data_IF_204060626706
#
_entry.id   IF_204060626706
#
_cell.length_a   1.000
_cell.length_b   1.000
_cell.length_c   1.000
_cell.angle_alpha   90.00
_cell.angle_beta   90.00
_cell.angle_gamma   90.00
#
_symmetry.space_group_name_H-M   'P 1'
#
loop_
_entity.id
_entity.type
_entity.pdbx_description
1 polymer ?
#
# COMPACT_ATOMS: atom_id res chain seq x y z
N UNK A 1 -0.47 11.08 -0.82
CA UNK A 1 0.35 10.44 0.03
C UNK A 1 1.70 10.58 -0.93
N UNK A 2 3.03 10.31 -0.30
CA UNK A 2 3.99 10.22 -0.94
C UNK A 2 4.63 9.14 -2.01
N UNK A 3 3.58 7.95 -1.78
CA UNK A 3 3.78 7.08 -2.33
C UNK A 3 2.55 7.02 -4.01
N UNK A 4 2.04 7.67 -3.70
CA UNK A 4 0.76 8.12 -5.33
C UNK A 4 1.84 9.26 -5.79
N UNK A 5 3.01 10.04 -5.28
CA UNK A 5 3.37 10.73 -5.84
C UNK A 5 4.11 10.36 -6.71
N UNK A 6 5.09 9.23 -5.99
CA UNK A 6 5.93 8.23 -6.95
C UNK A 6 5.13 7.68 -7.83
N UNK A 7 4.22 7.25 -7.97
CA UNK A 7 2.88 6.55 -9.01
C UNK A 7 2.81 7.24 -10.20
N UNK A 8 2.58 8.83 -9.76
CA UNK A 8 2.18 9.77 -10.96
C UNK A 8 3.79 10.45 -11.78
N UNK A 9 4.76 10.28 -11.03
CA UNK A 9 6.01 10.21 -11.61
C UNK A 9 6.13 8.96 -12.55
N UNK A 10 6.59 7.82 -12.29
CA UNK A 10 6.57 6.88 -12.84
C UNK A 10 5.72 6.67 -14.03
N UNK A 11 4.42 6.94 -14.18
CA UNK A 11 3.29 6.76 -15.00
C UNK A 11 3.86 8.01 -16.26
N UNK A 12 4.00 8.88 -15.25
CA UNK A 12 4.50 10.21 -16.38
C UNK A 12 5.73 9.96 -17.73
N UNK A 13 6.14 8.86 -17.38
CA UNK A 13 7.89 8.59 -17.91
C UNK A 13 7.09 6.99 -18.66
N UNK A 14 5.63 6.77 -18.44
CA UNK A 14 4.89 5.84 -19.56
C UNK A 14 5.58 4.21 -18.53
N UNK A 15 5.96 3.86 -17.38
CA UNK A 15 6.54 3.03 -16.73
C UNK A 15 5.04 2.07 -16.05
N UNK A 16 5.28 1.16 -16.49
CA UNK A 16 3.82 0.44 -15.41
C UNK A 16 3.88 -0.17 -13.94
N UNK A 17 2.86 0.37 -13.12
CA UNK A 17 3.11 0.35 -12.32
C UNK A 17 1.67 -0.46 -11.44
N UNK A 18 2.05 -1.32 -10.06
CA UNK A 18 0.95 -1.66 -9.73
C UNK A 18 0.64 -1.05 -8.62
N UNK A 19 -0.58 -0.91 -7.67
CA UNK A 19 -1.26 -0.33 -6.17
C UNK A 19 -2.06 -1.58 -5.74
N UNK A 20 -1.55 -2.12 -4.36
CA UNK A 20 -2.07 -3.01 -4.11
C UNK A 20 -2.04 -2.47 -2.52
N UNK A 21 -3.15 -2.00 -2.34
CA UNK A 21 -3.76 -1.43 -0.71
C UNK A 21 -4.24 -2.69 0.35
N UNK A 22 -3.65 -2.43 1.15
CA UNK A 22 -4.13 -3.32 2.30
C UNK A 22 -5.18 -3.19 3.70
N UNK A 23 -5.32 -1.67 3.11
CA UNK A 23 -6.91 -1.18 3.77
C UNK A 23 -7.35 -0.72 3.03
N UNK A 24 -8.75 -0.65 3.27
CA UNK A 24 -10.09 -0.33 2.45
C UNK A 24 -10.24 1.28 3.16
N UNK A 25 -10.46 2.15 2.67
CA UNK A 25 -10.92 3.73 3.15
C UNK A 25 -12.31 3.24 2.92
N UNK A 26 -13.45 4.19 3.63
CA UNK A 26 -14.57 4.23 4.18
C UNK A 26 -15.20 4.42 2.61
N UNK A 27 -14.45 5.31 2.02
CA UNK A 27 -15.11 5.94 0.35
C UNK A 27 -13.80 5.84 -0.25
N UNK A 28 -14.17 5.65 -1.99
CA UNK A 28 -12.96 6.18 -2.87
C UNK A 28 -11.91 7.18 -2.91
N UNK A 29 -10.71 7.22 -3.30
CA UNK A 29 -9.79 8.28 -2.86
C UNK A 29 -10.02 9.14 -3.94
N UNK A 30 -9.61 10.15 -4.39
CA UNK A 30 -9.30 11.30 -5.56
C UNK A 30 -8.69 10.23 -6.26
N UNK A 31 -7.62 9.78 -5.65
CA UNK A 31 -6.06 9.59 -6.06
C UNK A 31 -6.79 8.00 -7.02
N UNK A 32 -7.43 7.05 -6.17
CA UNK A 32 -7.84 6.15 -7.08
C UNK A 32 -8.61 6.35 -8.26
N UNK A 33 -10.05 7.34 -8.25
CA UNK A 33 -10.76 7.55 -9.25
C UNK A 33 -9.95 7.87 -10.49
N UNK A 34 -8.72 8.74 -9.85
CA UNK A 34 -7.71 9.71 -11.09
C UNK A 34 -7.02 8.79 -11.79
N UNK A 35 -6.31 7.62 -11.13
CA UNK A 35 -5.47 6.66 -11.61
C UNK A 35 -6.71 5.94 -12.94
N UNK A 36 -7.84 5.04 -12.03
CA UNK A 36 -8.60 3.83 -12.65
C UNK A 36 -9.47 4.49 -13.90
N UNK A 37 -10.09 5.85 -14.03
CA UNK A 37 -10.24 7.17 -15.31
C UNK A 37 -8.61 7.11 -16.45
N UNK A 38 -7.99 7.42 -16.14
CA UNK A 38 -6.96 7.59 -16.87
C UNK A 38 -5.90 6.46 -17.44
N UNK A 39 -5.36 5.67 -16.44
CA UNK A 39 -5.12 4.41 -16.52
C UNK A 39 -5.25 3.27 -16.28
N UNK A 40 -6.29 3.01 -17.08
CA UNK A 40 -6.83 1.44 -17.15
C UNK A 40 -5.95 0.31 -16.97
N UNK A 41 -4.70 0.67 -17.17
CA UNK A 41 -3.68 -0.57 -17.33
C UNK A 41 -3.31 -0.80 -16.38
N UNK A 42 -3.49 0.17 -15.30
CA UNK A 42 -2.78 -0.32 -13.94
C UNK A 42 -3.33 -1.00 -12.76
N UNK A 43 -2.67 -2.21 -12.82
CA UNK A 43 -3.64 -3.20 -11.52
C UNK A 43 -3.52 -2.10 -10.20
N UNK A 44 -4.75 -1.71 -9.44
CA UNK A 44 -5.38 -0.83 -8.64
C UNK A 44 -5.96 -2.08 -7.73
N UNK A 45 -5.43 -2.39 -6.76
CA UNK A 45 -6.35 -3.18 -5.89
C UNK A 45 -6.62 -3.01 -4.55
N UNK A 46 -7.88 -3.10 -3.97
CA UNK A 46 -8.21 -2.67 -2.74
C UNK A 46 -8.77 -4.25 -1.67
N UNK A 47 -8.21 -4.43 -0.59
CA UNK A 47 -8.31 -5.15 0.16
C UNK A 47 -9.63 -5.08 0.36
N UNK A 48 -10.81 -6.25 0.20
CA UNK A 48 -12.03 -6.48 -0.19
C UNK A 48 -12.66 -5.92 1.56
N UNK A 49 -11.96 -6.35 3.15
CA UNK A 49 -12.62 -6.63 4.16
C UNK A 49 -12.69 -5.18 4.55
N UNK A 50 -13.00 -4.81 5.25
CA UNK A 50 -13.06 -3.34 6.05
C UNK A 50 -11.96 -3.22 7.29
N UNK A 51 -12.07 -1.94 7.99
CA UNK A 51 -11.26 -2.11 8.76
C UNK A 51 -11.22 -3.24 10.26
N UNK A 52 -10.31 -4.36 10.81
CA UNK A 52 -10.27 -5.14 11.62
C UNK A 52 -11.23 -4.80 13.02
N UNK A 53 -11.19 -3.41 13.55
CA UNK A 53 -12.04 -3.00 14.12
C UNK A 53 -13.59 -2.88 14.11
N UNK A 54 -14.09 -3.02 12.73
CA UNK A 54 -15.30 -2.59 12.78
C UNK A 54 -15.88 -4.23 12.48
N UNK A 55 -15.26 -5.26 12.02
CA UNK A 55 -15.56 -6.41 11.91
C UNK A 55 -15.55 -7.16 12.75
N UNK A 56 -14.63 -7.16 13.64
CA UNK A 56 -14.05 -8.11 14.94
C UNK A 56 -14.11 -9.43 14.38
N UNK A 57 -13.96 -9.40 12.74
CA UNK A 57 -13.83 -10.71 12.35
C UNK A 57 -12.34 -11.85 11.72
N UNK A 58 -11.87 -11.41 13.00
CA UNK A 58 -9.93 -11.99 12.45
C UNK A 58 -9.59 -12.95 11.48
N UNK A 59 -10.74 -14.12 11.61
CA UNK A 59 -10.17 -14.76 10.28
C UNK A 59 -10.55 -14.35 8.85
N UNK A 60 -11.59 -14.10 8.69
CA UNK A 60 -11.78 -13.00 7.48
C UNK A 60 -11.43 -12.06 6.96
N UNK A 61 -10.47 -11.41 7.62
CA UNK A 61 -9.38 -10.18 8.06
C UNK A 61 -8.34 -10.59 7.06
N UNK A 62 -7.89 -12.21 7.97
CA UNK A 62 -6.93 -12.71 7.78
C UNK A 62 -7.18 -13.59 6.38
N UNK A 63 -7.62 -13.77 5.95
CA UNK A 63 -7.58 -14.52 4.40
C UNK A 63 -7.95 -13.71 3.36
N UNK A 64 -8.50 -12.33 3.90
CA UNK A 64 -8.25 -10.91 2.55
C UNK A 64 -7.26 -10.51 2.93
N UNK A 65 -6.23 -10.20 3.65
CA UNK A 65 -4.80 -9.99 3.81
C UNK A 65 -4.10 -11.18 2.92
N UNK A 66 -3.85 -12.58 2.94
CA UNK A 66 -3.85 -13.28 2.37
C UNK A 66 -3.99 -13.46 1.31
N UNK A 67 -5.41 -13.24 0.71
CA UNK A 67 -5.72 -13.08 -0.51
C UNK A 67 -4.81 -12.06 -1.31
N UNK A 68 -5.31 -10.82 -0.96
CA UNK A 68 -4.19 -9.82 -1.41
C UNK A 68 -2.78 -9.87 -1.43
N UNK A 69 -2.16 -10.55 -0.58
CA UNK A 69 -0.68 -10.46 -0.47
C UNK A 69 -0.25 -11.95 -1.63
N UNK A 70 -1.23 -12.75 -2.22
CA UNK A 70 -1.06 -13.83 -3.54
C UNK A 70 -1.06 -12.30 -4.44
N UNK A 71 -1.90 -11.37 -4.81
CA UNK A 71 -1.62 -10.73 -6.16
C UNK A 71 -0.58 -9.83 -5.81
N UNK A 72 -0.28 -9.58 -5.02
CA UNK A 72 1.13 -8.60 -4.51
C UNK A 72 2.27 -9.07 -4.85
N UNK A 73 2.32 -10.53 -4.48
CA UNK A 73 3.37 -11.64 -5.03
C UNK A 73 3.54 -11.80 -6.62
N UNK A 74 2.40 -11.58 -7.06
CA UNK A 74 2.34 -12.02 -8.71
C UNK A 74 2.57 -10.63 -8.94
N UNK A 75 2.52 -9.24 -8.72
CA UNK A 75 2.84 -8.14 -8.95
C UNK A 75 4.79 -7.86 -8.73
N UNK A 76 5.27 -8.00 -7.45
CA UNK A 76 6.52 -8.49 -7.34
C UNK A 76 7.72 -9.14 -8.07
N UNK A 77 6.56 -10.46 -9.18
CA UNK A 77 7.35 -11.32 -9.55
C UNK A 77 7.26 -10.89 -11.26
N UNK A 78 6.40 -9.40 -11.62
CA UNK A 78 6.49 -9.45 -12.99
C UNK A 78 7.34 -8.40 -13.33
N UNK A 79 7.85 -8.86 -14.51
CA UNK A 79 9.31 -8.13 -14.83
C UNK A 79 9.00 -6.92 -15.56
N UNK A 80 7.94 -6.97 -16.01
CA UNK A 80 7.39 -5.94 -16.63
C UNK A 80 6.69 -4.28 -16.08
N UNK A 81 6.40 -4.73 -14.62
CA UNK A 81 6.33 -4.10 -13.42
C UNK A 81 7.69 -3.12 -12.70
N UNK A 82 7.27 -1.66 -13.51
CA UNK A 82 8.97 -0.58 -13.11
C UNK A 82 8.58 -0.62 -11.39
N UNK A 83 7.54 0.10 -10.92
CA UNK A 83 6.95 0.45 -9.67
C UNK A 83 5.87 -0.83 -9.02
N UNK A 84 5.78 -1.14 -7.67
CA UNK A 84 5.05 -2.07 -6.89
C UNK A 84 4.87 -0.98 -5.64
N UNK A 85 3.32 -0.73 -5.48
CA UNK A 85 3.09 0.10 -4.16
C UNK A 85 2.70 -0.72 -3.25
N UNK A 86 3.16 -0.82 -2.08
CA UNK A 86 2.11 -2.17 -1.26
C UNK A 86 1.72 -1.06 -0.05
N UNK A 87 0.70 -0.64 -0.03
CA UNK A 87 0.01 0.52 0.38
C UNK A 87 -0.65 0.34 1.80
N UNK A 88 0.04 0.72 2.72
CA UNK A 88 -0.34 -0.05 4.27
C UNK A 88 -0.12 -1.04 4.93
N UNK A 89 0.41 -1.73 4.23
CA UNK A 89 1.29 -3.43 4.24
C UNK A 89 1.68 -3.28 5.38
N UNK A 90 2.03 -2.20 6.18
CA UNK A 90 2.92 -2.86 8.01
C UNK A 90 1.70 -3.49 8.86
N UNK A 91 0.70 -2.80 8.40
CA UNK A 91 -0.34 -3.29 9.52
C UNK A 91 -0.75 -4.62 9.21
N UNK A 92 -0.94 -5.65 8.13
CA UNK A 92 -0.34 -6.63 8.27
C UNK A 92 0.36 -7.47 8.89
N UNK A 93 1.57 -6.97 8.83
CA UNK A 93 2.42 -7.05 9.45
C UNK A 93 2.47 -6.84 11.04
N UNK A 94 1.40 -6.16 11.53
CA UNK A 94 1.27 -5.89 13.13
C UNK A 94 0.32 -6.61 13.67
N UNK A 95 -0.80 -7.26 13.02
CA UNK A 95 -1.87 -7.97 13.33
C UNK A 95 -1.13 -9.24 12.97
N UNK A 96 -0.24 -9.33 12.31
CA UNK A 96 0.35 -11.23 12.29
C UNK A 96 -0.62 -11.97 11.41
N UNK A 97 -1.06 -11.07 10.29
CA UNK A 97 -1.85 -11.85 9.06
C UNK A 97 -1.17 -12.25 8.19
N UNK A 98 0.35 -11.08 7.73
CA UNK A 98 1.70 -11.88 7.11
C UNK A 98 2.45 -11.73 7.81
N UNK A 99 3.53 -13.15 7.64
CA UNK A 99 4.97 -13.12 7.98
C UNK A 99 5.96 -12.12 7.22
N UNK A 100 6.58 -11.48 8.28
CA UNK A 100 7.51 -10.39 7.45
C UNK A 100 8.44 -11.21 6.94
N UNK A 101 9.11 -12.54 7.64
CA UNK A 101 9.94 -12.97 6.64
C UNK A 101 10.14 -13.69 5.19
N UNK A 102 8.47 -13.98 5.13
CA UNK A 102 7.86 -14.36 4.12
C UNK A 102 7.65 -13.09 2.90
N UNK A 103 7.37 -12.00 3.33
CA UNK A 103 7.47 -10.78 2.64
C UNK A 103 8.62 -10.26 1.78
N UNK A 104 9.75 -9.85 3.19
CA UNK A 104 11.28 -9.87 2.83
C UNK A 104 12.09 -11.01 1.75
N UNK A 105 11.22 -11.84 1.53
CA UNK A 105 12.20 -13.10 0.85
C UNK A 105 11.12 -12.69 -0.51
N UNK A 106 10.06 -12.39 -0.62
CA UNK A 106 9.22 -12.14 -2.04
C UNK A 106 9.92 -10.80 -2.14
N UNK A 107 10.38 -9.85 -1.79
CA UNK A 107 10.91 -8.58 -2.33
C UNK A 107 12.50 -9.30 -2.81
N UNK A 108 13.21 -9.69 -2.03
CA UNK A 108 14.71 -10.07 -2.57
C UNK A 108 14.30 -11.05 -3.47
N UNK A 109 13.42 -11.50 -4.31
CA UNK A 109 13.26 -12.20 -5.27
C UNK A 109 12.46 -11.13 -6.51
N UNK A 110 12.20 -10.09 -6.61
CA UNK A 110 11.38 -9.21 -7.46
C UNK A 110 12.77 -9.19 -8.16
N UNK A 111 12.41 -8.64 -9.78
CA UNK A 111 13.35 -7.84 -10.82
C UNK A 111 14.08 -7.26 -9.88
N UNK A 112 15.16 -6.78 -10.77
CA UNK A 112 16.74 -6.01 -10.37
C UNK A 112 15.91 -4.71 -10.86
N UNK A 113 14.96 -4.31 -11.86
CA UNK A 113 14.87 -2.86 -12.09
C UNK A 113 13.65 -2.36 -11.52
N UNK A 114 12.50 -3.69 -10.61
CA UNK A 114 11.53 -3.22 -10.27
C UNK A 114 11.84 -2.52 -8.99
N UNK A 115 11.06 -1.13 -8.59
CA UNK A 115 10.93 -1.07 -6.73
C UNK A 115 9.90 -1.40 -6.68
N UNK A 116 10.17 -0.78 -5.30
CA UNK A 116 8.57 -0.99 -4.63
C UNK A 116 8.50 -0.15 -3.59
N UNK A 117 7.96 0.17 -3.37
CA UNK A 117 7.38 1.50 -2.04
C UNK A 117 6.09 0.48 -1.44
N UNK A 118 6.60 0.75 0.51
CA UNK A 118 5.73 0.02 1.05
C UNK A 118 5.34 1.15 2.41
N UNK A 119 3.83 1.33 2.42
CA UNK A 119 3.63 2.27 3.21
C UNK A 119 2.75 1.82 4.85
N UNK A 120 3.01 2.75 6.15
CA UNK A 120 2.21 2.07 6.94
C UNK A 120 2.27 2.60 8.32
N UNK A 121 2.01 2.20 9.44
CA UNK A 121 2.06 2.90 10.94
C UNK A 121 2.43 1.95 11.64
N UNK A 122 3.57 1.90 12.09
CA UNK A 122 3.94 0.72 13.06
C UNK A 122 4.85 -0.65 12.39
N UNK A 123 4.86 -1.78 13.23
CA UNK A 123 5.47 -2.88 12.57
C UNK A 123 6.16 -2.74 11.67
N UNK A 124 6.99 -3.49 11.59
CA UNK A 124 7.72 -4.54 10.31
C UNK A 124 9.47 -3.77 10.83
N UNK A 125 9.37 -4.10 12.01
CA UNK A 125 10.98 -3.77 12.26
C UNK A 125 12.22 -4.77 10.99
N UNK A 126 11.93 -5.78 11.04
CA UNK A 126 13.00 -5.90 10.08
C UNK A 126 13.00 -5.75 8.37
N UNK A 127 11.36 -5.38 8.26
CA UNK A 127 11.02 -4.98 6.97
C UNK A 127 12.23 -3.39 6.66
N UNK A 128 12.21 -2.49 8.03
CA UNK A 128 12.64 -0.87 8.24
C UNK A 128 14.39 -1.58 7.67
N UNK A 129 14.68 -2.68 8.17
CA UNK A 129 16.26 -2.79 8.26
C UNK A 129 16.66 -3.19 7.02
N UNK A 130 15.87 -3.68 6.35
CA UNK A 130 16.25 -4.65 4.95
C UNK A 130 16.56 -3.45 3.76
N UNK A 131 14.91 -2.34 4.01
CA UNK A 131 14.95 -1.13 3.00
C UNK A 131 16.49 -0.97 2.69
N UNK A 132 16.24 0.13 1.25
CA UNK A 132 17.34 0.83 1.09
C UNK A 132 16.94 2.27 2.04
N UNK A 133 15.86 2.72 1.97
CA UNK A 133 15.25 4.17 2.20
C UNK A 133 14.22 3.68 3.64
N UNK A 134 14.15 4.87 4.28
CA UNK A 134 13.24 4.93 5.38
C UNK A 134 12.92 6.06 5.89
N UNK A 135 11.48 6.43 5.43
CA UNK A 135 11.07 7.99 5.71
C UNK A 135 9.95 7.81 7.12
N UNK A 136 9.72 8.57 7.82
CA UNK A 136 8.96 8.86 8.76
C UNK A 136 8.59 10.18 8.77
N UNK A 137 6.94 10.19 8.62
CA UNK A 137 6.41 11.42 8.90
C UNK A 137 5.57 11.19 10.18
N UNK A 138 5.96 12.69 10.91
CA UNK A 138 5.36 13.12 11.94
C UNK A 138 4.66 14.05 12.17
N UNK A 139 3.59 13.35 12.53
CA UNK A 139 2.49 14.62 13.09
C UNK A 139 2.86 15.27 13.86
N UNK A 140 3.37 16.56 13.31
CA UNK A 140 3.87 17.71 14.48
C UNK A 140 2.69 18.70 15.10
N UNK A 141 1.76 18.24 14.08
CA UNK A 141 0.37 19.59 14.44
C UNK A 141 -0.65 18.97 13.18
N UNK A 142 -1.86 18.17 13.93
CA UNK A 142 -3.08 17.99 13.27
C UNK A 142 -3.82 18.80 12.85
N UNK A 143 -4.39 19.63 12.04
CA UNK A 143 -6.03 20.15 11.89
C UNK A 143 -7.19 19.52 12.60
N UNK A 144 -7.15 18.22 12.85
CA UNK A 144 -7.89 16.97 13.46
C UNK A 144 -7.93 18.11 14.94
N UNK A 145 -7.59 17.49 15.88
CA UNK A 145 -7.02 18.33 16.44
C UNK A 145 -7.47 19.29 17.14
N UNK A 146 -7.56 20.00 16.03
CA UNK A 146 -8.34 21.64 16.46
C UNK A 146 -10.17 21.76 15.82
N UNK A 147 -10.53 20.28 15.88
CA UNK A 147 -11.65 20.40 15.09
C UNK A 147 -11.85 20.21 13.67
N UNK A 148 -10.98 20.14 13.13
CA UNK A 148 -11.27 20.45 11.55
C UNK A 148 -10.90 19.41 10.60
N UNK A 149 -12.16 19.47 10.26
CA UNK A 149 -12.58 18.28 9.35
C UNK A 149 -11.99 17.82 7.70
N UNK A 150 -11.49 16.28 7.84
CA UNK A 150 -11.06 16.00 6.57
C UNK A 150 -11.84 17.15 5.36
N UNK A 151 -11.14 17.46 4.63
CA UNK A 151 -12.37 17.94 2.91
C UNK A 151 -11.78 17.17 1.93
N UNK A 152 -13.19 16.81 1.06
CA UNK A 152 -12.91 16.17 -0.31
C UNK A 152 -11.74 17.01 -1.02
N UNK A 153 -10.99 15.91 -1.57
CA UNK A 153 -10.23 17.11 -2.60
C UNK A 153 -8.83 17.75 -1.93
N UNK A 154 -8.39 17.40 -0.88
CA UNK A 154 -7.24 17.92 -0.41
C UNK A 154 -6.93 16.68 0.94
N UNK A 155 -7.80 16.11 1.74
CA UNK A 155 -7.63 14.69 2.87
C UNK A 155 -7.94 13.73 2.40
N UNK A 156 -8.69 13.36 1.18
CA UNK A 156 -9.59 12.14 0.31
C UNK A 156 -9.57 12.86 -0.67
#
# INVERSE_FOLDING_TARGET
SSAFGMVMRALGYGYKVAVIQFLKGAQPSGEEKFIQDNFPDVLFHQMKTGYTWDTQDRDKDKAAAISSWKLAKKALADESLHLVVLDELTYMLSFKYLDESEVIQALNNRPKNQSVVITGRGGGKKLKNWADTVSEVRDIKHAFNSQIMARKGVDY
#
